data_IF_209652217140
#
_entry.id   IF_209652217140
#
_cell.length_a   1.000
_cell.length_b   1.000
_cell.length_c   1.000
_cell.angle_alpha   90.00
_cell.angle_beta   90.00
_cell.angle_gamma   90.00
#
_symmetry.space_group_name_H-M   'P 1'
#
loop_
_entity.id
_entity.type
_entity.pdbx_description
1 polymer ?
#
# COMPACT_ATOMS: atom_id res chain seq x y z
N UNK A 1 -17.48 -54.15 -40.62
CA UNK A 1 -16.62 -53.94 -39.31
C UNK A 1 -15.41 -52.57 -39.74
N UNK A 2 -15.76 -51.12 -39.60
CA UNK A 2 -15.19 -50.61 -39.94
C UNK A 2 -13.74 -50.23 -38.98
N UNK A 3 -12.86 -50.37 -39.75
CA UNK A 3 -11.51 -49.87 -38.41
C UNK A 3 -10.89 -48.76 -39.01
N UNK A 4 -11.19 -48.51 -37.51
CA UNK A 4 -10.33 -46.99 -37.06
C UNK A 4 -8.90 -46.94 -36.86
N UNK A 5 -8.77 -46.31 -38.63
CA UNK A 5 -7.16 -45.93 -38.30
C UNK A 5 -6.45 -45.23 -37.07
N UNK A 6 -6.19 -46.00 -36.30
CA UNK A 6 -5.32 -45.04 -35.53
C UNK A 6 -4.20 -44.27 -35.61
N UNK A 7 -4.20 -43.05 -35.93
CA UNK A 7 -3.14 -41.91 -36.46
C UNK A 7 -2.20 -42.14 -35.39
N UNK A 8 -1.12 -42.95 -34.95
CA UNK A 8 -0.23 -42.61 -33.96
C UNK A 8 1.15 -41.37 -34.53
N UNK A 9 0.37 -40.40 -34.74
CA UNK A 9 1.97 -39.32 -35.11
C UNK A 9 1.90 -38.83 -34.24
N UNK A 10 3.16 -39.18 -33.30
CA UNK A 10 3.81 -38.85 -31.85
C UNK A 10 4.44 -37.15 -32.28
N UNK A 11 4.19 -36.46 -31.02
CA UNK A 11 4.87 -35.15 -30.93
C UNK A 11 6.39 -35.16 -31.41
N UNK A 12 6.23 -34.49 -32.45
CA UNK A 12 8.08 -33.95 -33.09
C UNK A 12 8.51 -33.26 -31.77
N UNK A 13 9.88 -33.38 -32.06
CA UNK A 13 10.90 -32.69 -30.78
C UNK A 13 10.38 -31.18 -31.00
N UNK A 14 10.01 -30.39 -32.16
CA UNK A 14 9.83 -28.78 -32.55
C UNK A 14 8.70 -28.72 -32.19
N UNK A 15 7.78 -29.68 -32.14
CA UNK A 15 6.50 -28.85 -31.33
C UNK A 15 6.49 -28.57 -29.61
N UNK A 16 7.40 -29.61 -29.20
CA UNK A 16 7.36 -29.97 -27.81
C UNK A 16 8.39 -28.57 -27.29
N UNK A 17 9.70 -28.24 -28.33
CA UNK A 17 10.14 -26.88 -28.11
C UNK A 17 9.32 -25.79 -28.22
N UNK A 18 8.29 -25.98 -28.88
CA UNK A 18 7.50 -24.62 -29.14
C UNK A 18 6.79 -24.56 -27.89
N UNK A 19 6.07 -25.39 -27.65
CA UNK A 19 5.33 -25.55 -26.74
C UNK A 19 5.79 -25.43 -25.74
N UNK A 20 6.87 -25.63 -24.71
CA UNK A 20 7.42 -25.03 -23.55
C UNK A 20 8.08 -23.56 -23.91
N UNK A 21 8.35 -23.25 -25.39
CA UNK A 21 8.75 -21.87 -25.19
C UNK A 21 7.85 -20.94 -24.89
N UNK A 22 6.65 -21.49 -25.63
CA UNK A 22 5.48 -20.76 -24.97
C UNK A 22 4.75 -20.76 -23.80
N UNK A 23 4.66 -21.66 -23.12
CA UNK A 23 4.57 -21.97 -21.76
C UNK A 23 5.67 -21.07 -20.73
N UNK A 24 6.17 -21.13 -21.23
CA UNK A 24 7.56 -20.27 -20.08
C UNK A 24 7.03 -18.95 -20.32
N UNK A 25 6.79 -18.12 -21.71
CA UNK A 25 6.26 -16.88 -21.86
C UNK A 25 5.70 -16.39 -21.05
N UNK A 26 4.49 -17.19 -20.91
CA UNK A 26 3.11 -17.32 -20.37
C UNK A 26 3.53 -17.44 -18.67
N UNK A 27 4.38 -18.02 -18.28
CA UNK A 27 4.97 -18.15 -16.88
C UNK A 27 5.37 -17.14 -16.36
N UNK A 28 6.43 -16.88 -17.04
CA UNK A 28 7.01 -15.34 -16.80
C UNK A 28 6.41 -14.43 -16.34
N UNK A 29 5.65 -14.23 -17.42
CA UNK A 29 4.26 -12.91 -17.47
C UNK A 29 3.29 -12.80 -15.76
N UNK A 30 2.93 -13.91 -15.78
CA UNK A 30 1.91 -14.22 -14.55
C UNK A 30 2.65 -14.67 -13.10
N UNK A 31 4.16 -15.34 -13.23
CA UNK A 31 5.19 -14.85 -11.98
C UNK A 31 5.58 -13.32 -12.03
N UNK A 32 5.38 -12.16 -12.97
CA UNK A 32 5.82 -11.01 -13.00
C UNK A 32 4.66 -10.35 -12.18
N UNK A 33 3.28 -10.92 -12.47
CA UNK A 33 1.93 -9.94 -11.82
C UNK A 33 1.94 -10.29 -10.66
N UNK A 34 2.14 -11.55 -9.83
CA UNK A 34 1.97 -12.05 -8.48
C UNK A 34 3.08 -11.63 -7.86
N UNK A 35 3.83 -11.18 -8.04
CA UNK A 35 5.52 -10.17 -7.07
C UNK A 35 4.50 -9.17 -7.43
N UNK A 36 4.45 -8.30 -8.08
CA UNK A 36 3.90 -6.38 -8.25
C UNK A 36 2.38 -7.03 -7.10
N UNK A 37 1.31 -7.61 -7.60
CA UNK A 37 0.33 -8.05 -6.51
C UNK A 37 0.75 -7.99 -4.91
N UNK A 38 1.92 -8.78 -4.59
CA UNK A 38 2.15 -8.82 -3.45
C UNK A 38 2.73 -7.78 -2.54
N UNK A 39 3.45 -6.69 -3.45
CA UNK A 39 3.90 -5.59 -3.36
C UNK A 39 2.94 -4.68 -3.11
N UNK A 40 1.97 -4.38 -4.03
CA UNK A 40 1.04 -3.48 -3.94
C UNK A 40 -0.22 -3.75 -2.81
N UNK A 41 -0.41 -5.32 -2.18
CA UNK A 41 -0.68 -5.67 -0.79
C UNK A 41 -0.22 -5.02 0.18
N UNK A 42 0.94 -5.33 -0.08
CA UNK A 42 1.76 -4.82 1.15
C UNK A 42 2.01 -3.06 1.38
N UNK A 43 2.27 -2.42 0.33
CA UNK A 43 1.79 -0.91 0.29
C UNK A 43 0.33 -0.51 1.13
N UNK A 44 -0.73 -1.08 0.58
CA UNK A 44 -1.99 -1.16 1.23
C UNK A 44 -2.30 -1.11 2.69
N UNK A 45 -1.08 -2.51 2.96
CA UNK A 45 -1.30 -2.66 4.37
C UNK A 45 -0.76 -1.51 4.77
N UNK A 46 0.65 -1.61 4.81
CA UNK A 46 0.83 -0.06 5.11
C UNK A 46 0.13 1.12 5.09
N UNK A 47 -0.36 1.75 4.09
CA UNK A 47 -1.46 2.53 4.64
C UNK A 47 -2.33 2.71 4.86
N UNK A 48 -3.03 1.36 5.14
CA UNK A 48 -4.40 1.83 6.35
C UNK A 48 -3.56 1.50 7.82
N UNK A 49 -2.64 1.13 8.09
CA UNK A 49 -1.64 1.50 9.05
C UNK A 49 -1.82 2.78 9.51
N UNK A 50 -1.18 3.41 8.84
CA UNK A 50 -0.99 4.97 8.48
C UNK A 50 -2.32 5.87 8.77
N UNK A 51 -3.41 5.37 8.19
CA UNK A 51 -4.84 5.99 8.23
C UNK A 51 -4.67 5.63 9.74
N UNK A 52 -4.92 4.59 10.46
CA UNK A 52 -5.02 4.12 11.50
C UNK A 52 -4.36 4.91 12.44
N UNK A 53 -3.17 5.16 12.58
CA UNK A 53 -2.10 5.47 13.14
C UNK A 53 -2.35 7.00 13.47
N UNK A 54 -3.12 8.14 11.83
CA UNK A 54 -3.43 8.81 12.05
C UNK A 54 -4.44 9.58 12.66
N UNK A 55 -5.76 8.27 12.66
CA UNK A 55 -6.77 8.56 13.58
C UNK A 55 -6.36 9.04 14.56
N UNK A 56 -5.63 7.74 15.40
CA UNK A 56 -5.51 7.72 17.08
C UNK A 56 -4.79 9.22 17.24
N UNK A 57 -3.88 9.78 16.49
CA UNK A 57 -3.59 11.17 16.86
C UNK A 57 -4.47 12.28 16.69
N UNK A 58 -5.24 12.06 16.02
CA UNK A 58 -6.73 12.93 15.20
C UNK A 58 -7.20 12.87 16.91
N UNK A 59 -7.42 11.65 17.17
CA UNK A 59 -8.10 11.92 19.10
C UNK A 59 -7.27 12.25 19.58
N UNK A 60 -6.00 12.48 19.75
CA UNK A 60 -5.19 12.72 20.44
C UNK A 60 -5.61 14.67 20.35
N UNK A 61 -5.06 15.30 19.41
CA UNK A 61 -5.34 16.33 19.36
C UNK A 61 -6.73 17.24 19.58
N UNK A 62 -7.58 16.38 19.37
CA UNK A 62 -9.32 16.64 19.63
C UNK A 62 -9.51 16.96 21.11
N UNK A 63 -8.94 15.64 22.09
CA UNK A 63 -9.11 15.79 23.51
C UNK A 63 -7.44 17.04 23.90
N UNK A 64 -6.98 17.38 23.16
CA UNK A 64 -6.38 18.73 23.22
C UNK A 64 -4.71 18.19 24.11
N UNK A 65 -4.06 17.28 23.80
CA UNK A 65 -2.95 16.77 23.69
C UNK A 65 -1.60 17.28 22.97
N UNK A 66 -2.28 17.65 21.94
CA UNK A 66 -1.25 18.74 20.97
C UNK A 66 -2.08 20.02 20.01
N UNK A 67 -1.25 20.61 20.57
CA UNK A 67 -2.37 22.25 20.51
C UNK A 67 -1.28 23.37 19.47
N UNK A 68 -0.16 22.35 19.24
CA UNK A 68 1.18 23.28 18.33
C UNK A 68 1.96 22.25 17.35
N UNK A 69 2.84 22.59 16.49
CA UNK A 69 3.66 22.14 15.61
C UNK A 69 4.16 20.92 16.36
N UNK A 70 4.04 19.79 16.34
CA UNK A 70 4.96 18.46 16.76
C UNK A 70 5.52 17.62 15.56
N UNK A 71 6.83 17.13 15.84
CA UNK A 71 7.07 15.63 15.62
C UNK A 71 7.36 14.59 16.41
N UNK A 72 6.90 13.54 16.21
CA UNK A 72 6.92 12.03 16.83
C UNK A 72 7.14 11.16 16.06
N UNK A 73 7.75 10.01 16.73
CA UNK A 73 7.94 8.55 16.76
C UNK A 73 7.02 7.74 17.48
N UNK A 74 5.86 7.17 16.86
CA UNK A 74 5.04 6.09 17.32
C UNK A 74 4.73 5.10 16.66
N UNK A 75 5.58 3.77 17.47
CA UNK A 75 5.66 2.21 16.74
C UNK A 75 6.41 2.31 15.67
N UNK A 76 7.56 3.31 15.23
CA UNK A 76 8.69 3.22 13.87
C UNK A 76 7.72 4.28 13.20
N UNK A 77 6.74 4.90 13.13
CA UNK A 77 5.68 5.71 12.44
C UNK A 77 6.30 7.26 12.37
N UNK A 78 6.66 7.68 11.20
CA UNK A 78 6.76 9.38 11.70
C UNK A 78 5.93 10.21 11.28
N UNK A 79 5.17 10.92 12.62
CA UNK A 79 4.00 11.50 12.85
C UNK A 79 4.29 13.26 12.61
N UNK A 80 3.94 13.82 11.91
CA UNK A 80 3.98 15.12 11.95
C UNK A 80 2.53 15.73 11.49
N UNK A 81 2.69 16.79 12.77
CA UNK A 81 1.51 17.52 13.25
C UNK A 81 1.58 18.72 12.94
N UNK A 82 1.23 20.11 11.93
CA UNK A 82 1.11 20.94 12.04
C UNK A 82 -0.15 22.12 12.05
N UNK A 83 -0.04 23.06 13.03
CA UNK A 83 -1.21 23.70 13.41
C UNK A 83 -0.93 25.07 13.40
N UNK A 84 -2.47 25.15 12.22
CA UNK A 84 -2.45 26.74 11.45
C UNK A 84 -3.98 26.96 11.85
N UNK A 85 -3.89 28.67 12.08
CA UNK A 85 -5.21 29.30 12.34
C UNK A 85 -6.03 29.17 11.38
N UNK A 86 -7.55 28.29 11.79
CA UNK A 86 -8.24 27.94 10.99
C UNK A 86 -9.62 29.57 11.17
N UNK A 87 -11.06 29.24 10.41
CA UNK A 87 -11.63 30.15 10.17
C UNK A 87 -12.05 30.19 11.77
N UNK A 88 -12.42 31.49 12.15
CA UNK A 88 -13.50 32.07 13.74
C UNK A 88 -12.29 31.33 14.52
N UNK A 89 -13.04 30.92 15.98
CA UNK A 89 -12.16 30.41 17.29
C UNK A 89 -10.97 28.67 16.88
N UNK A 90 -11.10 28.38 15.53
CA UNK A 90 -10.43 26.97 15.31
C UNK A 90 -8.98 27.43 14.82
N UNK A 91 -8.39 26.39 15.16
CA UNK A 91 -7.40 25.57 14.51
C UNK A 91 -7.70 24.50 13.91
N UNK A 92 -6.52 24.38 12.42
CA UNK A 92 -6.30 23.49 11.49
C UNK A 92 -5.30 22.42 12.22
N UNK A 93 -5.10 21.50 12.67
CA UNK A 93 -4.34 20.63 12.55
C UNK A 93 -3.91 19.51 10.98
N UNK A 94 -3.28 19.87 10.48
CA UNK A 94 -2.72 18.74 9.46
C UNK A 94 -1.55 17.46 10.10
N UNK A 95 -1.95 16.29 9.84
CA UNK A 95 -1.12 15.61 10.57
C UNK A 95 -0.84 14.53 9.07
N UNK A 96 0.41 14.80 9.21
CA UNK A 96 1.34 13.58 7.98
C UNK A 96 1.58 12.80 9.32
N UNK A 97 1.37 11.48 8.46
CA UNK A 97 2.36 9.75 9.26
C UNK A 97 3.11 9.15 8.25
N UNK A 98 4.13 8.89 8.03
CA UNK A 98 4.93 8.24 7.05
C UNK A 98 5.07 7.02 7.96
N UNK A 99 5.29 6.27 6.61
CA UNK A 99 5.36 4.62 7.37
C UNK A 99 7.08 4.57 7.55
N UNK A 100 7.60 3.60 8.62
CA UNK A 100 9.15 3.03 8.65
C UNK A 100 10.07 2.96 7.49
N UNK A 101 10.99 3.24 7.44
CA UNK A 101 12.22 3.44 6.03
C UNK A 101 11.90 0.90 5.92
N UNK A 102 11.78 1.18 4.86
CA UNK A 102 11.48 -0.23 3.82
C UNK A 102 10.16 -0.58 4.00
N UNK A 103 9.31 -0.02 4.52
CA UNK A 103 7.74 -0.45 4.98
C UNK A 103 6.94 -0.33 3.59
N UNK A 104 6.20 -1.31 2.67
CA UNK A 104 5.20 -0.53 1.49
C UNK A 104 6.14 -0.02 0.33
N UNK A 105 6.07 0.09 -0.74
CA UNK A 105 6.37 0.84 -1.64
C UNK A 105 6.66 2.39 -1.67
N UNK A 106 7.69 2.42 -1.89
CA UNK A 106 8.12 3.95 -1.67
C UNK A 106 8.01 4.37 -0.78
N UNK A 107 7.84 3.55 0.61
CA UNK A 107 7.57 4.13 2.13
C UNK A 107 6.19 4.84 2.19
N UNK A 108 4.52 4.25 1.72
CA UNK A 108 3.66 5.18 1.78
C UNK A 108 3.61 6.37 2.81
N UNK A 109 2.64 7.41 2.82
CA UNK A 109 2.73 8.55 3.07
C UNK A 109 1.25 8.80 3.58
N UNK A 110 0.46 8.77 4.78
CA UNK A 110 -0.97 9.50 4.69
C UNK A 110 -0.76 11.10 5.35
N UNK A 111 -1.97 11.91 4.72
CA UNK A 111 -2.12 13.22 5.58
C UNK A 111 -3.34 13.74 5.41
N UNK A 112 -3.85 13.99 6.51
CA UNK A 112 -5.21 13.92 7.01
C UNK A 112 -5.14 15.74 7.98
N UNK A 113 -6.80 15.93 8.24
CA UNK A 113 -6.81 17.23 8.33
C UNK A 113 -7.97 17.24 9.05
N UNK A 114 -8.07 18.34 10.07
CA UNK A 114 -9.03 18.35 11.14
C UNK A 114 -9.04 20.08 11.80
N UNK A 115 -10.21 20.76 12.30
CA UNK A 115 -10.53 22.01 12.74
C UNK A 115 -10.90 21.44 14.18
N UNK A 116 -10.07 21.85 15.30
CA UNK A 116 -10.48 21.51 16.38
C UNK A 116 -10.44 22.69 16.91
N UNK A 117 -11.39 23.22 18.17
CA UNK A 117 -11.63 24.31 19.25
C UNK A 117 -9.87 24.40 20.04
N UNK A 118 -9.15 25.60 19.51
CA UNK A 118 -8.26 26.33 20.55
C UNK A 118 -9.02 25.87 22.45
N UNK A 119 -8.69 25.33 22.97
CA UNK A 119 -8.88 25.51 24.47
C UNK A 119 -8.13 26.72 24.73
N UNK A 120 -8.79 27.50 25.71
CA UNK A 120 -8.44 28.81 26.23
C UNK A 120 -7.07 28.86 27.20
#
# INVERSE_FOLDING_TARGET
MKRLIQNEKGLSLVEILAAVVILAIVLVSVMSFFTQSAKFTAHNYEKLTNVQVAEDVIADVRIGNYQSNTTLKKDGYDIVINVKAGPESLKLATITVKSPAGAGINEPEFTTEMYFEAKP
#
